data_IF_092578403238
#
_entry.id   IF_092578403238
#
_cell.length_a   1.000
_cell.length_b   1.000
_cell.length_c   1.000
_cell.angle_alpha   90.00
_cell.angle_beta   90.00
_cell.angle_gamma   90.00
#
_symmetry.space_group_name_H-M   'P 1'
#
loop_
_entity.id
_entity.type
_entity.pdbx_description
1 polymer ?
#
# COMPACT_ATOMS: atom_id res chain seq x y z
N UNK A 1 -7.37 10.94 7.00
CA UNK A 1 -7.52 10.08 5.92
C UNK A 1 -8.05 8.63 5.77
N UNK A 2 -9.30 8.17 5.37
CA UNK A 2 -9.76 6.63 5.22
C UNK A 2 -9.10 5.59 4.75
N UNK A 3 -7.61 4.89 5.39
CA UNK A 3 -6.66 3.88 4.99
C UNK A 3 -7.63 3.00 3.86
N UNK A 4 -7.51 3.00 2.55
CA UNK A 4 -7.81 2.05 1.50
C UNK A 4 -6.70 0.84 2.53
N UNK A 5 -7.14 -0.01 3.20
CA UNK A 5 -6.77 -1.43 3.39
C UNK A 5 -6.53 -2.41 1.97
N UNK A 6 -6.10 -1.68 1.21
CA UNK A 6 -5.60 -2.39 -0.11
C UNK A 6 -5.00 -3.97 0.48
N UNK A 7 -4.27 -4.44 1.10
CA UNK A 7 -3.80 -5.60 1.57
C UNK A 7 -5.49 -6.93 1.66
N UNK A 8 -6.51 -6.21 1.94
CA UNK A 8 -7.72 -7.11 2.35
C UNK A 8 -8.47 -7.20 0.62
N UNK A 9 -8.38 -6.07 -0.07
CA UNK A 9 -8.52 -6.54 -1.56
C UNK A 9 -7.50 -7.54 -2.39
N UNK A 10 -6.28 -7.26 -1.96
CA UNK A 10 -5.04 -7.86 -2.80
C UNK A 10 -5.18 -9.32 -3.21
N UNK A 11 -5.48 -10.11 -1.68
CA UNK A 11 -5.70 -11.48 -1.66
C UNK A 11 -6.99 -12.00 -2.69
N UNK A 12 -7.78 -10.95 -2.46
CA UNK A 12 -9.07 -11.52 -2.86
C UNK A 12 -9.11 -11.74 -4.54
N UNK A 13 -8.30 -10.69 -5.23
CA UNK A 13 -8.12 -10.36 -6.48
C UNK A 13 -6.95 -11.91 -6.61
N UNK A 14 -5.72 -11.58 -5.96
CA UNK A 14 -5.10 -13.16 -6.35
C UNK A 14 -5.76 -14.76 -6.22
N UNK A 15 -6.71 -14.36 -5.10
CA UNK A 15 -7.57 -15.72 -5.12
C UNK A 15 -8.26 -15.89 -6.43
N UNK A 16 -9.06 -14.81 -6.80
CA UNK A 16 -10.42 -15.03 -8.12
C UNK A 16 -8.99 -15.55 -9.61
N UNK A 17 -7.74 -15.22 -9.68
CA UNK A 17 -6.93 -15.41 -10.58
C UNK A 17 -6.63 -16.43 -10.43
N UNK A 18 -6.47 -17.11 -9.26
CA UNK A 18 -6.25 -18.60 -9.20
C UNK A 18 -7.22 -19.35 -9.18
N UNK A 19 -8.50 -18.87 -9.13
CA UNK A 19 -9.60 -19.95 -9.37
C UNK A 19 -9.80 -19.66 -11.29
N UNK A 20 -9.64 -19.16 -11.81
CA UNK A 20 -9.73 -18.52 -13.12
C UNK A 20 -8.91 -19.26 -13.86
N UNK A 21 -7.74 -19.52 -13.23
CA UNK A 21 -6.28 -20.48 -13.52
C UNK A 21 -6.63 -21.67 -13.97
N UNK A 22 -7.61 -22.65 -12.87
CA UNK A 22 -8.08 -23.71 -13.08
C UNK A 22 -9.17 -24.13 -13.34
N UNK A 23 -10.17 -22.98 -13.30
CA UNK A 23 -11.55 -23.48 -13.76
C UNK A 23 -11.61 -23.36 -15.16
N UNK A 24 -10.70 -22.23 -15.97
CA UNK A 24 -10.72 -22.53 -17.45
C UNK A 24 -10.00 -23.59 -18.18
N UNK A 25 -8.89 -24.14 -18.22
CA UNK A 25 -8.34 -25.14 -18.61
C UNK A 25 -9.73 -26.53 -17.96
N UNK A 26 -10.43 -26.48 -16.87
CA UNK A 26 -11.13 -27.90 -16.96
C UNK A 26 -12.23 -27.65 -17.42
N UNK A 27 -12.69 -26.30 -17.84
CA UNK A 27 -13.84 -26.39 -18.58
C UNK A 27 -13.45 -26.42 -20.68
N UNK A 28 -12.31 -25.90 -20.78
CA UNK A 28 -11.78 -26.60 -22.00
C UNK A 28 -11.38 -28.03 -22.13
N UNK A 29 -11.22 -28.87 -21.05
CA UNK A 29 -11.12 -30.26 -21.01
C UNK A 29 -12.46 -30.84 -20.79
N UNK A 30 -13.30 -30.37 -20.37
CA UNK A 30 -14.75 -30.61 -20.44
C UNK A 30 -15.21 -30.39 -22.28
N UNK A 31 -15.09 -29.65 -22.80
CA UNK A 31 -15.74 -29.43 -23.98
C UNK A 31 -14.80 -30.09 -24.65
N UNK A 32 -13.44 -30.54 -24.45
CA UNK A 32 -12.18 -31.43 -25.59
C UNK A 32 -13.07 -32.90 -25.34
N UNK A 33 -13.64 -33.13 -24.42
CA UNK A 33 -14.00 -34.20 -24.06
C UNK A 33 -15.59 -34.44 -25.10
N UNK A 34 -16.17 -33.35 -24.96
CA UNK A 34 -17.90 -33.62 -25.61
C UNK A 34 -17.47 -33.63 -26.84
N UNK A 35 -16.79 -32.56 -27.25
CA UNK A 35 -16.50 -31.95 -29.10
C UNK A 35 -15.05 -33.11 -29.80
N UNK A 36 -14.38 -33.76 -29.45
CA UNK A 36 -12.97 -33.90 -29.49
C UNK A 36 -12.42 -33.20 -30.67
N UNK A 37 -12.61 -31.62 -30.55
CA UNK A 37 -12.16 -31.03 -31.21
C UNK A 37 -10.67 -30.69 -30.76
N UNK A 38 -9.24 -30.83 -31.38
CA UNK A 38 -7.76 -30.73 -30.81
C UNK A 38 -7.30 -29.21 -30.60
N UNK A 39 -8.25 -28.37 -30.81
CA UNK A 39 -8.01 -27.15 -30.85
C UNK A 39 -8.45 -26.27 -29.24
N UNK A 40 -9.47 -27.14 -28.07
CA UNK A 40 -9.28 -27.10 -27.39
C UNK A 40 -8.23 -27.37 -26.26
N UNK A 41 -7.43 -28.25 -26.53
CA UNK A 41 -6.22 -28.31 -26.09
C UNK A 41 -5.04 -27.65 -25.88
N UNK A 42 -5.67 -26.97 -27.18
CA UNK A 42 -3.88 -25.89 -27.50
C UNK A 42 -4.77 -24.51 -26.92
N UNK A 43 -6.18 -24.07 -26.60
CA UNK A 43 -6.90 -23.36 -25.98
C UNK A 43 -6.42 -23.48 -24.28
N UNK A 44 -6.30 -24.58 -24.04
CA UNK A 44 -6.25 -25.04 -22.27
C UNK A 44 -5.39 -24.67 -21.97
N UNK A 45 -4.00 -25.32 -23.00
CA UNK A 45 -2.29 -25.07 -22.99
C UNK A 45 -1.84 -23.52 -22.86
N UNK A 46 -2.91 -22.70 -23.67
CA UNK A 46 -2.11 -21.45 -23.72
C UNK A 46 -2.87 -20.66 -22.51
N UNK A 47 -4.47 -21.33 -22.45
CA UNK A 47 -4.96 -20.25 -21.16
C UNK A 47 -4.19 -20.13 -19.91
N UNK A 48 -3.65 -21.53 -19.46
CA UNK A 48 -2.79 -22.19 -18.19
C UNK A 48 -1.53 -20.99 -18.10
N UNK A 49 -0.66 -20.84 -19.49
CA UNK A 49 0.47 -19.93 -19.93
C UNK A 49 -0.11 -19.06 -19.45
N UNK A 50 -0.88 -18.07 -19.84
CA UNK A 50 -1.29 -17.24 -19.39
C UNK A 50 -1.58 -16.54 -18.16
N UNK A 51 -2.94 -17.71 -17.76
CA UNK A 51 -2.92 -17.24 -16.68
C UNK A 51 -2.05 -17.60 -15.42
N UNK A 52 -0.80 -18.33 -15.57
CA UNK A 52 0.50 -18.22 -14.78
C UNK A 52 1.00 -17.24 -14.54
N UNK A 53 1.32 -16.57 -16.15
CA UNK A 53 2.24 -15.27 -16.11
C UNK A 53 1.42 -14.31 -15.27
N UNK A 54 0.12 -13.67 -15.27
CA UNK A 54 -0.86 -12.77 -14.87
C UNK A 54 -0.97 -13.21 -13.33
N UNK A 55 -0.83 -14.19 -12.78
CA UNK A 55 -0.71 -14.76 -11.45
C UNK A 55 0.23 -14.01 -10.87
N UNK A 56 1.99 -14.42 -11.46
CA UNK A 56 3.46 -14.19 -10.82
C UNK A 56 3.34 -12.67 -10.82
N UNK A 57 2.69 -12.16 -12.29
CA UNK A 57 2.81 -10.63 -12.11
C UNK A 57 2.13 -9.77 -11.36
N UNK A 58 0.57 -9.99 -10.74
CA UNK A 58 -0.07 -10.06 -9.34
C UNK A 58 1.09 -10.19 -8.45
N UNK A 59 1.54 -11.50 -8.16
CA UNK A 59 2.33 -11.25 -6.98
C UNK A 59 3.20 -10.96 -6.64
N UNK A 60 3.99 -10.09 -8.09
CA UNK A 60 4.70 -9.19 -7.68
C UNK A 60 3.95 -7.85 -7.24
N UNK A 61 3.44 -7.45 -7.75
CA UNK A 61 2.70 -6.27 -7.59
C UNK A 61 2.54 -6.25 -6.39
N UNK A 62 2.00 -7.39 -5.62
CA UNK A 62 1.46 -7.26 -4.03
C UNK A 62 2.34 -7.51 -3.28
N UNK A 63 3.95 -7.64 -3.47
CA UNK A 63 4.91 -7.83 -2.93
C UNK A 63 5.30 -6.23 -2.81
N UNK A 64 5.22 -5.67 -3.66
CA UNK A 64 5.97 -4.15 -3.65
C UNK A 64 4.95 -3.29 -2.82
N UNK A 65 3.95 -3.55 -3.23
CA UNK A 65 2.38 -2.45 -1.90
C UNK A 65 2.99 -2.95 -1.21
N UNK A 66 3.08 -4.57 -0.44
CA UNK A 66 3.41 -4.93 0.74
C UNK A 66 5.01 -4.13 1.48
N UNK A 67 5.79 -4.25 0.64
CA UNK A 67 6.97 -3.29 0.58
C UNK A 67 6.82 -1.55 0.76
N UNK A 68 5.95 -1.07 0.13
CA UNK A 68 5.81 0.80 0.40
C UNK A 68 5.19 0.49 1.50
N UNK A 69 4.14 -0.10 1.82
CA UNK A 69 3.38 -0.04 3.31
C UNK A 69 4.38 -0.15 4.53
N UNK A 70 5.41 -1.37 4.58
CA UNK A 70 5.89 -1.87 5.75
C UNK A 70 7.11 -0.06 5.33
N UNK A 71 7.68 0.21 4.60
CA UNK A 71 8.53 1.14 4.58
C UNK A 71 7.78 2.87 5.49
N UNK A 72 6.91 2.95 4.25
CA UNK A 72 5.61 4.09 5.19
C UNK A 72 5.48 4.08 6.42
N UNK A 73 4.80 2.82 7.42
CA UNK A 73 4.99 2.43 8.41
C UNK A 73 5.55 2.75 9.39
N UNK A 74 7.41 2.50 9.17
CA UNK A 74 8.56 2.58 9.83
C UNK A 74 8.54 4.00 9.84
N UNK A 75 8.55 4.81 8.41
CA UNK A 75 8.67 6.03 8.65
C UNK A 75 7.69 6.55 9.59
N UNK A 76 6.68 6.49 9.91
CA UNK A 76 5.40 7.15 10.53
C UNK A 76 5.96 6.73 12.21
N UNK A 77 6.08 5.63 12.18
CA UNK A 77 6.64 5.10 13.06
C UNK A 77 8.04 5.88 14.03
N UNK A 78 8.98 6.31 13.08
CA UNK A 78 10.42 6.51 13.22
C UNK A 78 10.25 8.05 13.82
N UNK A 79 9.32 8.75 12.56
CA UNK A 79 9.09 10.23 13.03
C UNK A 79 7.60 10.95 13.60
N UNK A 80 6.95 9.64 14.74
CA UNK A 80 5.51 9.87 15.35
C UNK A 80 5.49 11.00 16.23
N UNK A 81 7.44 11.24 16.77
CA UNK A 81 7.19 12.55 17.97
C UNK A 81 7.80 13.61 17.02
N UNK A 82 7.93 13.67 15.54
CA UNK A 82 8.27 14.98 14.79
C UNK A 82 7.37 16.04 14.60
N UNK A 83 7.85 17.60 14.45
CA UNK A 83 6.65 18.36 14.06
C UNK A 83 7.24 18.52 12.55
N UNK A 84 6.00 18.58 11.50
CA UNK A 84 6.56 19.19 10.42
C UNK A 84 6.46 20.33 10.38
N UNK A 85 7.03 21.19 9.45
CA UNK A 85 6.82 22.89 9.22
C UNK A 85 6.02 22.70 7.94
N UNK A 86 4.62 23.58 8.20
CA UNK A 86 3.91 23.98 7.19
C UNK A 86 4.26 25.28 6.12
N UNK A 87 3.43 25.50 5.04
CA UNK A 87 4.12 26.81 4.34
C UNK A 87 3.89 27.91 5.12
N UNK A 88 2.82 27.77 6.07
CA UNK A 88 2.27 29.11 6.75
C UNK A 88 2.75 29.63 7.90
N UNK A 89 3.97 28.79 8.69
CA UNK A 89 4.77 28.91 9.65
C UNK A 89 4.49 28.16 10.84
N UNK A 90 3.53 27.42 10.60
CA UNK A 90 2.35 26.60 11.73
C UNK A 90 3.57 25.11 10.83
N UNK A 91 3.26 24.18 12.76
CA UNK A 91 3.43 22.87 12.15
C UNK A 91 2.31 21.81 12.45
N UNK A 92 2.82 20.64 11.39
CA UNK A 92 2.06 19.28 11.21
C UNK A 92 2.33 18.55 12.66
N UNK A 93 1.63 18.14 13.57
CA UNK A 93 1.74 17.03 14.55
C UNK A 93 2.14 15.50 13.69
N UNK A 94 2.90 14.77 13.59
CA UNK A 94 2.66 13.67 12.60
C UNK A 94 1.75 12.23 13.41
N UNK A 95 1.94 12.39 14.97
CA UNK A 95 0.94 11.44 15.60
C UNK A 95 -0.41 11.67 15.55
N UNK A 96 -1.21 12.75 15.33
CA UNK A 96 -2.19 13.13 15.46
C UNK A 96 -2.74 13.64 14.26
N UNK A 97 -2.01 14.39 13.16
CA UNK A 97 -2.39 15.21 11.76
C UNK A 97 -3.05 16.88 12.46
N UNK A 98 -2.66 17.32 13.62
CA UNK A 98 -3.15 18.54 13.91
C UNK A 98 -1.87 19.30 13.52
N UNK A 99 -2.85 20.44 12.33
CA UNK A 99 -1.94 21.57 11.50
C UNK A 99 -1.92 22.87 12.23
N UNK A 100 -2.24 22.72 13.71
CA UNK A 100 -2.33 24.02 14.13
C UNK A 100 -1.74 24.19 15.26
N UNK A 101 -0.14 23.46 15.02
CA UNK A 101 0.95 23.34 16.06
C UNK A 101 2.03 24.49 15.72
N UNK A 102 1.92 25.57 17.33
CA UNK A 102 2.68 26.52 16.88
C UNK A 102 4.42 26.50 17.32
N UNK A 103 5.21 27.11 17.13
CA UNK A 103 6.87 27.12 16.97
C UNK A 103 7.26 27.02 18.89
N UNK A 104 6.52 27.84 19.77
CA UNK A 104 6.56 27.74 20.99
C UNK A 104 5.91 26.07 21.62
N UNK A 105 5.01 25.97 20.98
CA UNK A 105 4.81 24.35 21.46
C UNK A 105 5.73 23.20 21.67
N UNK A 106 5.91 23.02 22.72
CA UNK A 106 6.40 21.67 22.69
C UNK A 106 5.47 19.96 22.47
N UNK A 107 4.89 20.10 23.13
CA UNK A 107 3.56 19.14 23.27
C UNK A 107 2.24 19.44 21.99
N UNK A 108 1.74 18.21 21.81
CA UNK A 108 0.83 18.66 20.47
C UNK A 108 -0.53 18.72 21.58
N UNK A 109 -1.32 19.85 21.90
CA UNK A 109 -2.52 19.80 22.40
C UNK A 109 -3.70 19.07 22.37
N UNK A 110 -3.86 18.42 21.15
CA UNK A 110 -4.86 17.40 20.68
C UNK A 110 -4.32 15.87 21.11
N UNK A 111 -3.29 15.84 21.03
CA UNK A 111 -3.31 14.20 21.38
C UNK A 111 -1.85 13.87 22.89
N UNK A 112 -1.54 14.91 23.10
CA UNK A 112 0.01 15.18 24.56
C UNK A 112 0.76 14.72 23.78
N UNK A 113 1.25 14.17 22.69
CA UNK A 113 2.38 13.68 22.11
C UNK A 113 3.52 14.93 22.47
N UNK A 114 4.76 14.99 23.32
CA UNK A 114 5.97 15.46 23.26
C UNK A 114 6.28 15.36 21.97
N UNK A 115 7.24 16.31 21.16
CA UNK A 115 8.11 16.80 20.15
C UNK A 115 9.73 16.64 20.81
N UNK A 116 10.00 15.72 19.95
CA UNK A 116 11.88 15.48 19.93
C UNK A 116 12.50 16.42 19.19
N UNK A 117 12.06 16.98 18.25
CA UNK A 117 12.68 18.32 17.40
C UNK A 117 12.20 19.21 17.62
N UNK A 118 12.29 19.60 18.93
CA UNK A 118 12.06 20.75 19.62
C UNK A 118 13.66 21.12 20.11
N UNK A 119 14.23 21.67 19.10
CA UNK A 119 15.64 22.47 19.47
C UNK A 119 15.21 24.14 19.86
N UNK A 120 15.62 24.87 20.96
CA UNK A 120 15.56 25.80 20.97
C UNK A 120 16.03 26.85 20.15
N UNK A 121 16.68 26.22 19.36
CA UNK A 121 17.43 27.38 18.34
C UNK A 121 16.56 27.78 16.75
N UNK A 122 15.58 27.48 16.78
CA UNK A 122 13.96 27.58 15.77
C UNK A 122 13.69 29.11 16.31
N UNK A 123 14.08 29.95 17.15
CA UNK A 123 14.13 30.88 18.21
C UNK A 123 15.36 32.25 16.99
N UNK A 124 16.39 31.64 16.79
CA UNK A 124 17.22 32.64 16.13
C UNK A 124 17.68 32.54 14.59
N UNK A 125 16.79 32.21 14.10
CA UNK A 125 16.66 32.81 12.24
C UNK A 125 16.12 34.16 12.16
N UNK A 126 16.51 35.24 13.15
CA UNK A 126 15.77 36.23 12.70
C UNK A 126 17.41 37.26 12.54
N UNK A 127 17.23 37.84 11.20
CA UNK A 127 18.43 38.61 11.20
C UNK A 127 19.70 37.87 9.74
N UNK A 128 19.54 37.96 8.56
CA UNK A 128 19.99 39.08 7.75
C UNK A 128 18.96 38.75 6.22
#
# INVERSE_FOLDING_TARGET
>A
MKKINSIGYGHKIICSAAVCLIALPIICYLLLSITKQAQFQLFAKASLVLGIMILLFLIVLLKIELYQDKKIDEHFKANTKIRLPLKNGLFECQTCGNNQVKTEQRSCIICGTNFENWSEDDGNKKQR
#
